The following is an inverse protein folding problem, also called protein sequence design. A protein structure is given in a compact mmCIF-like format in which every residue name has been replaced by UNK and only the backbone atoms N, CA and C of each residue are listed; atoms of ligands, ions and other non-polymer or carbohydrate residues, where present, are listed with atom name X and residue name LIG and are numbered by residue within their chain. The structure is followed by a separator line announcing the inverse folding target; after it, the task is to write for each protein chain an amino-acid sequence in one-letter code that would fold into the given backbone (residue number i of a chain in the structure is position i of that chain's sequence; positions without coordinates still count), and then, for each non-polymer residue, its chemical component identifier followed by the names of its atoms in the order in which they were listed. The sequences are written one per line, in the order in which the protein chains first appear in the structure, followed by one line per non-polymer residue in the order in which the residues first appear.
data_IF_545326570147
#
_entry.id   IF_545326570147
#
_cell.length_a   1.000
_cell.length_b   1.000
_cell.length_c   1.000
_cell.angle_alpha   90.00
_cell.angle_beta   90.00
_cell.angle_gamma   90.00
#
_symmetry.space_group_name_H-M   'P 1'
#
loop_
_entity.id
_entity.type
_entity.pdbx_description
1 polymer ?
#
# COMPACT_ATOMS: atom_id res chain seq x y z
N UNK A 1 -20.16 44.00 9.54
CA UNK A 1 -21.42 44.23 8.88
C UNK A 1 -21.66 43.04 8.18
N UNK A 2 -22.53 42.46 8.17
CA UNK A 2 -23.13 41.23 7.44
C UNK A 2 -23.71 41.65 6.86
N UNK A 3 -23.74 40.61 5.77
CA UNK A 3 -24.77 39.78 5.11
C UNK A 3 -24.33 38.88 4.20
N UNK A 4 -24.92 37.39 4.30
CA UNK A 4 -24.68 36.22 3.65
C UNK A 4 -25.01 36.52 1.61
N UNK A 5 -24.64 35.40 1.30
CA UNK A 5 -25.30 34.94 0.13
C UNK A 5 -25.99 33.53 0.28
N UNK A 6 -27.83 33.33 0.23
CA UNK A 6 -28.65 32.46 0.15
C UNK A 6 -28.53 31.12 -0.36
N UNK A 7 -29.38 29.81 0.14
CA UNK A 7 -29.32 29.03 -0.74
C UNK A 7 -30.74 29.06 -2.00
N UNK A 8 -30.65 28.05 -2.52
CA UNK A 8 -30.45 26.81 -2.24
C UNK A 8 -30.41 26.18 -4.42
N UNK A 9 -30.51 24.73 -4.47
CA UNK A 9 -30.51 24.30 -5.74
C UNK A 9 -29.93 22.98 -6.36
N UNK A 10 -30.07 22.04 -5.01
CA UNK A 10 -29.77 20.84 -4.92
C UNK A 10 -29.98 19.78 -6.21
N UNK A 11 -29.15 19.51 -7.05
CA UNK A 11 -29.86 18.15 -8.35
C UNK A 11 -28.16 17.15 -7.76
N UNK A 12 -28.65 16.52 -7.20
CA UNK A 12 -27.59 15.30 -7.17
C UNK A 12 -27.26 14.53 -8.10
N UNK A 13 -25.86 14.49 -8.70
CA UNK A 13 -25.44 13.89 -9.19
C UNK A 13 -23.99 12.93 -8.86
N UNK A 14 -24.11 11.33 -8.32
CA UNK A 14 -23.65 10.71 -7.99
C UNK A 14 -22.45 10.02 -8.71
N UNK A 15 -21.07 10.47 -8.84
CA UNK A 15 -20.14 10.16 -9.32
C UNK A 15 -19.54 9.11 -8.41
N UNK A 16 -19.42 8.14 -8.34
CA UNK A 16 -18.96 6.91 -8.24
C UNK A 16 -17.52 6.70 -9.09
N UNK A 17 -16.10 7.39 -8.89
CA UNK A 17 -15.47 6.89 -9.71
C UNK A 17 -13.75 6.66 -9.11
N UNK A 18 -13.84 5.84 -7.71
CA UNK A 18 -13.32 5.54 -7.26
C UNK A 18 -12.95 3.90 -6.97
N UNK A 19 -12.96 3.01 -7.81
CA UNK A 19 -13.12 2.05 -7.94
C UNK A 19 -12.11 1.06 -8.91
N UNK A 20 -11.43 0.54 -8.61
CA UNK A 20 -10.43 0.42 -9.72
C UNK A 20 -9.04 -0.23 -9.30
N UNK A 21 -8.96 -0.89 -7.86
CA UNK A 21 -7.76 -1.18 -7.10
C UNK A 21 -8.30 -2.40 -6.49
N UNK A 22 -9.13 -2.70 -6.95
CA UNK A 22 -9.97 -3.89 -5.82
C UNK A 22 -10.53 -4.82 -6.68
N UNK A 23 -9.97 -5.10 -7.70
CA UNK A 23 -10.59 -6.91 -8.59
C UNK A 23 -9.35 -8.03 -7.43
N UNK A 24 -10.35 -8.75 -6.79
CA UNK A 24 -9.64 -9.73 -6.33
C UNK A 24 -8.77 -11.04 -7.18
N UNK A 25 -7.34 -10.95 -6.70
CA UNK A 25 -6.30 -11.67 -7.90
C UNK A 25 -6.63 -12.79 -7.38
N UNK A 26 -8.27 -13.77 -7.00
CA UNK A 26 -8.25 -15.10 -6.94
C UNK A 26 -8.85 -16.05 -8.28
N UNK A 27 -8.18 -16.80 -8.72
CA UNK A 27 -8.47 -17.17 -10.35
C UNK A 27 -9.88 -18.33 -9.58
N UNK A 28 -11.07 -17.15 -9.92
CA UNK A 28 -12.38 -18.09 -10.27
C UNK A 28 -12.34 -18.32 -11.74
N UNK A 29 -12.05 -19.80 -11.80
CA UNK A 29 -12.09 -20.86 -13.00
C UNK A 29 -13.62 -20.13 -13.59
N UNK A 30 -13.60 -20.27 -15.33
CA UNK A 30 -14.63 -20.15 -15.75
C UNK A 30 -15.58 -18.86 -16.34
N UNK A 31 -14.93 -18.36 -16.79
CA UNK A 31 -15.77 -17.32 -17.85
C UNK A 31 -16.72 -15.73 -17.16
N UNK A 32 -16.26 -14.68 -18.48
CA UNK A 32 -17.27 -13.76 -18.44
C UNK A 32 -16.33 -12.23 -17.37
N UNK A 33 -15.03 -11.79 -17.82
CA UNK A 33 -14.66 -10.72 -17.62
C UNK A 33 -15.21 -9.45 -18.43
N UNK A 34 -15.81 -8.69 -17.87
CA UNK A 34 -16.81 -7.20 -18.69
C UNK A 34 -15.37 -6.22 -19.59
N UNK A 35 -15.97 -6.40 -20.24
CA UNK A 35 -15.94 -4.76 -21.06
C UNK A 35 -14.41 -4.11 -21.59
N UNK A 36 -13.75 -4.10 -20.46
CA UNK A 36 -12.33 -3.44 -20.52
C UNK A 36 -11.01 -4.35 -21.22
N UNK A 37 -10.82 -6.00 -20.98
CA UNK A 37 -10.19 -6.55 -21.38
C UNK A 37 -10.45 -6.61 -23.23
N UNK A 38 -11.20 -6.12 -23.76
CA UNK A 38 -11.58 -7.00 -25.53
C UNK A 38 -10.37 -5.75 -26.32
N UNK A 39 -9.05 -5.18 -25.43
CA UNK A 39 -8.30 -4.34 -26.47
C UNK A 39 -6.93 -5.04 -25.94
N UNK A 40 -6.59 -5.90 -25.11
CA UNK A 40 -5.82 -6.17 -24.79
C UNK A 40 -5.39 -8.02 -25.73
N UNK A 41 -4.44 -7.87 -26.37
CA UNK A 41 -3.86 -9.41 -27.18
C UNK A 41 -2.91 -9.88 -25.88
N UNK A 42 -2.76 -11.56 -26.27
CA UNK A 42 -1.67 -12.15 -25.58
C UNK A 42 -0.54 -11.79 -26.87
N UNK A 43 0.72 -11.46 -26.04
CA UNK A 43 1.46 -11.68 -27.16
C UNK A 43 2.50 -12.72 -26.82
N UNK A 44 2.27 -13.68 -26.23
CA UNK A 44 3.05 -15.10 -26.14
C UNK A 44 2.65 -15.45 -27.34
N UNK A 45 1.43 -15.30 -27.91
CA UNK A 45 1.17 -16.41 -28.70
C UNK A 45 1.85 -16.07 -30.34
N UNK A 46 2.34 -14.75 -30.71
CA UNK A 46 2.97 -14.35 -31.42
C UNK A 46 4.75 -14.65 -31.64
N UNK A 47 5.23 -15.19 -29.96
CA UNK A 47 6.33 -15.78 -29.55
C UNK A 47 6.32 -17.15 -29.28
N UNK A 48 5.31 -17.71 -29.59
CA UNK A 48 5.51 -19.37 -29.67
C UNK A 48 5.33 -19.62 -30.91
N UNK A 49 4.18 -18.87 -31.77
CA UNK A 49 4.12 -18.69 -33.26
C UNK A 49 5.70 -18.87 -33.79
N UNK A 50 6.20 -17.67 -33.70
CA UNK A 50 7.77 -17.41 -34.13
C UNK A 50 8.75 -18.24 -33.79
N UNK A 51 8.49 -18.92 -32.34
CA UNK A 51 10.01 -20.21 -32.04
C UNK A 51 9.07 -21.38 -32.40
N UNK A 52 7.86 -21.81 -33.27
CA UNK A 52 8.13 -22.79 -33.76
C UNK A 52 8.22 -22.82 -35.52
N UNK A 53 8.27 -22.01 -35.67
CA UNK A 53 9.25 -21.88 -36.72
C UNK A 53 11.00 -22.41 -36.92
N UNK A 54 11.57 -21.96 -35.91
CA UNK A 54 13.15 -22.38 -35.75
C UNK A 54 13.05 -23.76 -35.17
N UNK A 55 12.81 -24.11 -35.74
CA UNK A 55 12.60 -25.99 -35.62
C UNK A 55 14.11 -26.37 -35.16
N UNK A 56 14.15 -26.92 -33.55
CA UNK A 56 14.99 -27.83 -32.81
C UNK A 56 15.37 -27.33 -31.66
N UNK A 57 14.81 -26.84 -31.27
CA UNK A 57 14.97 -26.36 -29.93
C UNK A 57 14.36 -26.36 -28.62
N UNK A 58 14.79 -27.47 -27.71
CA UNK A 58 13.97 -27.81 -26.46
C UNK A 58 13.17 -26.73 -26.33
N UNK A 59 11.66 -26.70 -25.86
CA UNK A 59 10.90 -26.07 -25.46
C UNK A 59 11.38 -24.83 -23.90
N UNK A 60 11.68 -23.73 -24.07
CA UNK A 60 12.12 -23.06 -22.94
C UNK A 60 10.94 -23.18 -21.95
N UNK A 61 11.90 -23.37 -20.14
CA UNK A 61 10.25 -23.13 -19.36
C UNK A 61 9.82 -22.03 -19.47
N UNK A 62 8.22 -22.20 -18.89
CA UNK A 62 6.99 -21.54 -19.27
C UNK A 62 7.30 -20.18 -18.82
N UNK A 63 7.27 -18.93 -19.42
CA UNK A 63 7.42 -17.34 -18.91
C UNK A 63 6.12 -17.54 -17.60
N UNK A 64 6.54 -17.23 -16.37
CA UNK A 64 6.17 -16.89 -14.82
C UNK A 64 5.30 -16.07 -15.15
N UNK A 65 5.03 -15.29 -16.53
CA UNK A 65 4.42 -13.56 -16.95
C UNK A 65 3.61 -14.02 -18.18
N UNK A 66 2.60 -13.80 -18.26
CA UNK A 66 1.97 -13.28 -19.86
C UNK A 66 1.93 -11.69 -20.00
N UNK A 67 2.37 -11.92 -21.30
CA UNK A 67 2.03 -10.38 -21.61
C UNK A 67 0.58 -10.27 -22.90
N UNK A 68 0.49 -9.04 -22.87
CA UNK A 68 -0.49 -8.39 -23.41
C UNK A 68 0.23 -7.19 -23.85
N UNK A 69 -0.46 -7.30 -25.51
CA UNK A 69 -0.19 -5.70 -25.96
C UNK A 69 -1.62 -5.05 -26.42
N UNK A 70 -1.45 -3.41 -26.46
CA UNK A 70 -3.00 -3.13 -27.30
C UNK A 70 -3.24 -3.73 -28.24
N UNK A 71 -4.36 -4.37 -28.81
CA UNK A 71 -4.65 -4.73 -30.28
C UNK A 71 -4.29 -3.29 -31.20
N UNK A 72 -3.77 -3.42 -32.33
CA UNK A 72 -3.30 -2.81 -33.71
C UNK A 72 -4.21 -1.87 -34.04
N UNK A 73 -5.75 -2.18 -33.85
CA UNK A 73 -6.42 -1.75 -34.43
C UNK A 73 -6.88 -0.37 -33.87
N UNK A 74 -6.73 -0.16 -32.38
CA UNK A 74 -6.52 0.79 -31.50
C UNK A 74 -5.37 1.67 -30.87
N UNK A 75 -3.91 1.03 -31.30
CA UNK A 75 -2.85 1.51 -31.36
C UNK A 75 -2.09 2.42 -32.62
N UNK A 76 -2.47 2.04 -33.66
CA UNK A 76 -1.98 2.42 -35.27
C UNK A 76 -3.00 4.25 -35.34
N UNK A 77 -3.93 3.92 -34.50
CA UNK A 77 -4.81 5.46 -35.04
C UNK A 77 -4.26 6.44 -34.01
N UNK A 78 -3.55 6.03 -33.04
CA UNK A 78 -3.24 6.68 -31.42
C UNK A 78 -2.10 7.11 -32.11
N UNK A 79 -1.50 6.62 -32.31
CA UNK A 79 0.24 6.63 -33.02
C UNK A 79 0.25 8.22 -34.32
N UNK A 80 -0.78 7.08 -35.39
CA UNK A 80 -1.14 8.40 -36.28
C UNK A 80 -1.11 9.91 -35.37
N UNK A 81 -2.36 9.80 -35.08
CA UNK A 81 -2.54 11.32 -34.35
C UNK A 81 -1.69 12.02 -33.25
N UNK A 82 -0.70 11.18 -33.15
CA UNK A 82 0.53 11.36 -31.84
C UNK A 82 1.59 11.96 -32.73
N UNK A 83 1.35 11.46 -34.15
CA UNK A 83 2.51 11.78 -35.06
C UNK A 83 2.25 12.84 -35.64
N UNK A 84 0.83 13.53 -36.51
CA UNK A 84 -0.23 14.63 -36.63
C UNK A 84 0.81 15.86 -35.62
N UNK A 85 0.39 15.47 -34.49
CA UNK A 85 0.46 16.43 -33.17
C UNK A 85 1.66 16.88 -33.26
N UNK A 86 2.39 15.67 -33.23
CA UNK A 86 4.28 16.28 -33.32
C UNK A 86 4.38 17.57 -34.73
N UNK A 87 3.91 17.17 -35.70
CA UNK A 87 4.10 17.70 -37.29
C UNK A 87 3.57 18.72 -36.89
N UNK A 88 2.19 19.33 -36.27
CA UNK A 88 1.70 20.66 -36.03
C UNK A 88 2.24 21.49 -34.78
N UNK A 89 3.23 21.05 -33.70
CA UNK A 89 3.93 21.28 -32.53
C UNK A 89 5.48 22.04 -33.57
N UNK A 90 6.05 21.30 -34.17
CA UNK A 90 7.32 21.25 -34.81
C UNK A 90 7.14 23.05 -35.70
N UNK A 91 5.76 22.58 -36.86
CA UNK A 91 5.16 23.59 -37.59
C UNK A 91 4.93 24.92 -36.73
N UNK A 92 4.22 25.38 -35.79
CA UNK A 92 3.91 26.26 -34.50
C UNK A 92 5.11 26.54 -34.27
N UNK A 93 6.52 26.37 -33.71
CA UNK A 93 7.83 26.67 -33.33
C UNK A 93 8.79 27.30 -34.50
N UNK A 94 8.34 26.47 -35.65
CA UNK A 94 9.15 27.05 -36.70
C UNK A 94 8.10 28.06 -37.46
N UNK A 95 7.16 28.24 -37.69
CA UNK A 95 6.10 29.95 -37.54
C UNK A 95 6.30 30.61 -36.89
N UNK A 96 6.34 30.46 -35.53
CA UNK A 96 6.52 31.34 -34.20
C UNK A 96 7.89 32.02 -34.42
N UNK A 97 9.20 31.12 -34.48
CA UNK A 97 10.33 31.63 -34.73
C UNK A 97 10.54 32.66 -35.79
N UNK A 98 9.58 32.64 -36.65
CA UNK A 98 9.78 33.60 -37.99
C UNK A 98 9.33 34.25 -38.02
N UNK A 99 8.21 34.33 -37.05
CA UNK A 99 7.46 35.51 -37.08
C UNK A 99 7.43 36.43 -35.68
N UNK A 100 8.53 37.37 -35.73
CA UNK A 100 9.32 37.93 -34.70
C UNK A 100 8.47 39.76 -34.47
N UNK A 101 6.74 39.45 -33.96
CA UNK A 101 6.32 40.96 -34.11
C UNK A 101 6.17 41.01 -32.53
N UNK A 102 7.07 41.42 -32.15
CA UNK A 102 7.01 41.84 -30.40
C UNK A 102 8.06 42.97 -30.13
N UNK A 103 7.94 44.24 -30.18
CA UNK A 103 8.63 45.42 -29.67
C UNK A 103 9.38 44.73 -28.13
N UNK A 104 8.56 43.97 -27.31
CA UNK A 104 9.55 43.57 -25.49
C UNK A 104 9.80 42.52 -26.21
N UNK A 105 11.21 42.16 -26.52
CA UNK A 105 11.84 41.23 -27.26
C UNK A 105 11.96 40.07 -25.56
N UNK A 106 12.32 40.67 -24.53
CA UNK A 106 13.09 39.67 -23.88
C UNK A 106 11.31 38.64 -23.10
N UNK A 107 10.40 39.60 -23.43
CA UNK A 107 8.99 38.53 -23.21
C UNK A 107 8.48 37.65 -24.05
N UNK A 108 9.05 38.10 -25.10
CA UNK A 108 9.46 36.93 -26.31
C UNK A 108 10.33 35.71 -26.35
N UNK A 109 11.35 35.93 -26.03
CA UNK A 109 12.46 35.16 -25.53
C UNK A 109 11.88 34.27 -24.44
N UNK A 110 11.62 34.87 -23.27
CA UNK A 110 10.65 34.05 -22.55
C UNK A 110 9.61 33.03 -22.83
N UNK A 111 8.98 33.64 -23.35
CA UNK A 111 7.78 32.58 -23.99
C UNK A 111 8.13 31.89 -25.11
N UNK A 112 9.09 31.76 -26.08
CA UNK A 112 9.47 30.59 -26.89
C UNK A 112 10.71 29.46 -25.81
N UNK A 113 11.32 29.75 -24.82
CA UNK A 113 11.32 28.81 -24.33
C UNK A 113 10.71 28.48 -22.98
N UNK A 114 9.75 28.85 -23.38
CA UNK A 114 8.47 28.28 -22.42
C UNK A 114 7.88 27.00 -23.36
N UNK A 115 7.65 27.35 -24.29
CA UNK A 115 7.34 26.84 -25.73
C UNK A 115 7.85 25.64 -25.93
N UNK A 116 9.33 25.76 -26.27
CA UNK A 116 9.81 24.85 -26.03
C UNK A 116 9.97 23.73 -25.50
N UNK A 117 10.15 24.34 -23.70
CA UNK A 117 10.49 23.48 -22.72
C UNK A 117 8.97 22.36 -22.38
N UNK A 118 7.98 23.09 -22.97
CA UNK A 118 6.59 22.39 -23.09
C UNK A 118 6.42 21.67 -24.02
N UNK A 119 6.81 21.82 -25.24
CA UNK A 119 6.72 20.78 -26.63
C UNK A 119 7.82 19.98 -26.23
N UNK A 120 9.34 20.27 -25.36
CA UNK A 120 10.00 19.04 -25.20
C UNK A 120 9.26 17.96 -24.53
N UNK A 121 8.79 18.37 -22.95
CA UNK A 121 8.26 17.50 -22.21
C UNK A 121 6.75 16.97 -22.69
N UNK A 122 5.91 17.24 -23.70
CA UNK A 122 4.81 16.62 -23.99
C UNK A 122 5.64 15.54 -25.25
N UNK A 123 6.63 16.03 -25.71
CA UNK A 123 7.18 14.90 -26.59
C UNK A 123 7.86 13.48 -25.76
N UNK A 124 8.31 13.87 -24.95
CA UNK A 124 9.07 12.67 -23.87
C UNK A 124 7.85 11.97 -23.07
N UNK A 125 7.10 12.58 -22.85
CA UNK A 125 5.31 11.97 -22.32
C UNK A 125 4.83 11.09 -23.41
N UNK A 126 4.61 12.03 -24.88
CA UNK A 126 4.06 10.73 -25.59
C UNK A 126 5.10 9.63 -25.75
N UNK A 127 6.73 9.39 -26.17
CA UNK A 127 7.45 8.89 -25.82
C UNK A 127 7.19 7.18 -25.24
N UNK A 128 6.68 7.73 -23.79
CA UNK A 128 6.28 6.20 -23.01
C UNK A 128 5.09 6.08 -23.06
N UNK A 129 4.42 6.19 -24.55
CA UNK A 129 2.95 5.85 -24.20
C UNK A 129 2.76 5.23 -25.61
N UNK A 130 3.64 4.94 -26.41
CA UNK A 130 4.31 4.56 -27.37
C UNK A 130 4.08 2.98 -27.64
N UNK A 131 4.33 2.60 -26.49
CA UNK A 131 4.45 1.06 -26.42
C UNK A 131 3.83 0.63 -25.08
N UNK A 132 2.91 0.55 -24.79
CA UNK A 132 1.35 0.20 -23.66
C UNK A 132 1.94 -1.38 -23.38
N UNK A 133 2.51 -2.04 -22.13
CA UNK A 133 2.93 -2.93 -21.90
C UNK A 133 1.84 -3.69 -20.58
N UNK A 134 0.96 -4.41 -20.93
CA UNK A 134 0.50 -4.89 -19.63
C UNK A 134 0.92 -6.05 -19.12
N UNK A 135 1.51 -6.57 -18.12
CA UNK A 135 2.48 -8.08 -17.64
C UNK A 135 1.26 -8.25 -16.49
N UNK A 136 0.96 -9.81 -16.52
CA UNK A 136 0.09 -10.41 -15.41
C UNK A 136 0.73 -12.11 -15.18
N UNK A 137 0.90 -12.17 -14.08
CA UNK A 137 1.64 -13.13 -13.54
C UNK A 137 0.53 -14.46 -13.14
N UNK A 138 0.78 -15.62 -13.89
CA UNK A 138 0.45 -16.58 -13.80
C UNK A 138 0.34 -17.26 -12.38
N UNK A 139 -0.64 -16.83 -11.48
CA UNK A 139 0.05 -17.74 -10.46
C UNK A 139 -0.59 -18.83 -10.23
N UNK A 140 -0.99 -19.81 -11.21
CA UNK A 140 -1.16 -21.47 -11.30
C UNK A 140 0.06 -21.99 -11.68
N UNK A 141 0.98 -21.36 -12.61
CA UNK A 141 2.45 -21.54 -13.03
C UNK A 141 3.20 -21.34 -11.85
N UNK A 142 3.20 -20.71 -11.10
CA UNK A 142 4.20 -19.98 -9.60
C UNK A 142 3.88 -21.30 -9.02
N UNK A 143 2.56 -21.52 -8.45
CA UNK A 143 2.48 -22.25 -7.45
C UNK A 143 2.65 -23.74 -7.48
N UNK A 144 2.72 -24.23 -9.07
CA UNK A 144 3.05 -25.25 -9.38
C UNK A 144 4.97 -25.45 -9.69
N UNK A 145 5.30 -24.27 -9.79
CA UNK A 145 6.86 -24.40 -9.87
C UNK A 145 7.91 -24.32 -8.15
N UNK A 146 6.86 -23.69 -7.58
CA UNK A 146 7.50 -23.32 -6.12
C UNK A 146 6.89 -24.29 -4.98
N UNK A 147 5.83 -24.86 -5.47
CA UNK A 147 4.90 -26.19 -4.60
C UNK A 147 6.06 -26.42 -3.50
N UNK A 148 7.27 -26.36 -3.33
CA UNK A 148 8.45 -27.41 -2.56
C UNK A 148 8.87 -26.44 -1.68
N UNK A 149 8.37 -25.08 -1.92
CA UNK A 149 9.45 -24.16 -0.44
C UNK A 149 10.07 -23.66 -1.41
N UNK A 150 10.44 -23.12 -3.11
CA UNK A 150 11.65 -22.26 -3.10
C UNK A 150 11.25 -20.85 -3.20
N UNK A 151 10.34 -20.31 -2.68
CA UNK A 151 9.65 -18.77 -2.11
C UNK A 151 10.94 -18.22 -1.77
N UNK A 152 11.33 -17.26 -2.46
CA UNK A 152 12.41 -16.29 -2.02
C UNK A 152 11.85 -15.36 -0.44
N UNK A 153 12.55 -15.19 0.82
CA UNK A 153 12.36 -14.06 1.91
C UNK A 153 11.74 -13.04 1.56
N UNK A 154 10.80 -12.31 1.66
CA UNK A 154 10.23 -11.07 2.25
C UNK A 154 10.28 -10.39 2.70
N UNK A 155 11.15 -8.99 2.83
CA UNK A 155 11.16 -7.86 4.20
C UNK A 155 10.18 -7.03 3.72
N UNK A 156 9.58 -7.07 3.96
CA UNK A 156 8.64 -5.50 3.94
C UNK A 156 8.80 -4.32 4.78
N UNK A 157 9.28 -3.11 4.65
CA UNK A 157 9.59 -1.97 5.07
C UNK A 157 8.49 -1.01 4.89
N UNK A 158 8.21 -0.56 6.48
CA UNK A 158 6.99 0.44 6.31
C UNK A 158 7.32 1.79 7.09
N UNK A 159 7.42 2.86 6.52
CA UNK A 159 7.94 3.87 6.85
C UNK A 159 6.86 4.96 7.88
N UNK A 160 7.54 5.48 8.45
CA UNK A 160 6.20 6.71 9.43
C UNK A 160 6.92 8.01 10.14
N UNK A 161 6.47 8.97 10.08
CA UNK A 161 6.91 10.18 10.72
C UNK A 161 6.82 10.48 11.92
N UNK A 162 5.39 10.66 12.34
CA UNK A 162 4.51 10.96 13.70
C UNK A 162 3.12 10.39 13.65
N UNK A 163 3.09 9.54 14.95
CA UNK A 163 1.71 9.33 15.10
C UNK A 163 0.82 9.98 15.14
N UNK A 164 1.09 11.17 15.45
CA UNK A 164 -0.05 12.57 15.21
C UNK A 164 -0.32 12.87 13.62
N UNK A 165 0.55 13.37 12.81
CA UNK A 165 0.37 13.37 11.30
C UNK A 165 0.25 12.25 10.72
N UNK A 166 0.64 10.90 11.22
CA UNK A 166 0.01 9.46 10.12
C UNK A 166 -0.87 9.15 11.28
N UNK A 167 -2.31 8.95 11.08
CA UNK A 167 -2.71 8.44 12.35
C UNK A 167 -2.33 6.98 12.78
N UNK A 168 -2.17 6.56 13.93
CA UNK A 168 -1.29 5.19 14.08
C UNK A 168 -2.68 4.34 13.52
N UNK A 169 -3.74 4.09 13.30
CA UNK A 169 -4.58 2.74 13.52
C UNK A 169 -4.60 2.80 11.97
N UNK A 170 -4.20 3.44 11.00
CA UNK A 170 -3.97 3.61 9.50
C UNK A 170 -2.24 2.54 9.31
N UNK A 171 -1.51 3.10 10.10
CA UNK A 171 -0.08 2.35 10.39
C UNK A 171 -0.40 0.72 10.61
N UNK A 172 -0.75 0.96 11.22
CA UNK A 172 -1.06 -0.75 12.33
C UNK A 172 -2.23 -1.40 11.30
N UNK A 173 -3.33 -1.39 10.79
CA UNK A 173 -4.01 -1.90 9.69
C UNK A 173 -3.38 -1.99 8.37
N UNK A 174 -2.04 -1.62 8.17
CA UNK A 174 -1.43 -1.84 7.09
C UNK A 174 -0.13 -2.98 7.31
N UNK A 175 -0.21 -2.98 8.48
CA UNK A 175 0.99 -4.16 9.41
C UNK A 175 0.45 -5.10 9.02
N UNK A 176 -1.03 -4.94 10.02
CA UNK A 176 -1.72 -6.16 9.66
C UNK A 176 -2.29 -6.95 8.49
N UNK A 177 -2.28 -6.19 7.73
CA UNK A 177 -2.77 -6.54 6.14
C UNK A 177 -1.29 -7.81 5.49
N UNK A 178 -0.16 -6.62 5.88
CA UNK A 178 0.84 -7.23 5.55
C UNK A 178 0.96 -8.86 5.97
N UNK A 179 1.01 -9.08 7.36
CA UNK A 179 1.13 -10.01 8.25
C UNK A 179 -0.17 -10.54 7.56
N UNK A 180 -1.18 -10.63 7.07
CA UNK A 180 -2.59 -11.55 7.10
C UNK A 180 -1.91 -12.17 5.57
N UNK A 181 -1.40 -11.39 4.80
CA UNK A 181 -0.89 -11.89 3.07
C UNK A 181 -0.53 -13.31 2.89
N UNK A 182 -0.76 -14.23 1.81
CA UNK A 182 -0.89 -15.76 1.50
C UNK A 182 0.38 -15.49 1.53
N UNK A 183 1.06 -15.54 2.37
CA UNK A 183 3.15 -15.82 2.19
C UNK A 183 3.50 -17.19 3.07
N UNK A 184 3.89 -17.71 3.21
CA UNK A 184 4.73 -18.69 4.32
C UNK A 184 5.08 -17.75 5.46
N UNK A 185 4.64 -18.35 6.61
CA UNK A 185 5.06 -16.85 7.41
C UNK A 185 6.44 -17.31 8.03
N UNK A 186 7.18 -18.02 7.51
CA UNK A 186 9.18 -18.43 7.92
C UNK A 186 9.55 -17.59 6.73
N UNK A 187 8.61 -16.78 5.48
CA UNK A 187 9.29 -16.11 4.69
C UNK A 187 9.31 -14.45 4.15
N UNK A 188 8.21 -14.44 5.21
CA UNK A 188 7.96 -12.89 5.01
C UNK A 188 8.27 -12.02 6.65
N UNK A 189 8.72 -11.06 6.80
CA UNK A 189 8.89 -10.11 7.88
C UNK A 189 8.32 -8.41 7.44
N UNK A 190 7.89 -8.21 8.59
CA UNK A 190 7.58 -7.08 8.51
C UNK A 190 8.29 -5.52 9.36
N UNK A 191 8.79 -4.71 9.14
CA UNK A 191 9.44 -3.81 10.23
C UNK A 191 8.99 -2.45 9.84
N UNK A 192 8.94 -2.24 10.93
CA UNK A 192 8.19 -0.65 10.94
C UNK A 192 9.33 0.55 11.20
N UNK A 193 9.92 1.39 10.46
CA UNK A 193 10.85 2.45 10.42
C UNK A 193 9.95 3.64 11.49
N UNK A 194 10.17 3.93 11.89
CA UNK A 194 9.93 5.50 12.88
C UNK A 194 10.42 6.47 13.19
N UNK A 195 10.61 7.54 12.39
CA UNK A 195 11.44 8.83 12.03
C UNK A 195 10.94 9.42 13.19
N UNK A 196 9.77 9.64 14.33
CA UNK A 196 9.41 10.34 15.08
C UNK A 196 10.04 9.65 16.56
N UNK A 197 10.31 7.90 16.73
CA UNK A 197 10.72 7.64 17.49
C UNK A 197 9.55 7.68 18.64
N UNK A 198 8.54 7.68 18.57
CA UNK A 198 7.49 7.76 19.56
C UNK A 198 7.56 6.39 20.07
N UNK A 199 7.10 6.61 21.57
CA UNK A 199 6.30 5.67 22.46
C UNK A 199 5.05 5.13 22.15
N UNK A 200 4.59 5.83 21.82
CA UNK A 200 3.04 5.44 20.78
C UNK A 200 3.28 4.26 20.20
N UNK A 201 3.95 5.09 18.69
CA UNK A 201 4.25 3.91 18.13
C UNK A 201 5.08 2.40 18.33
N UNK A 202 5.61 2.51 19.57
CA UNK A 202 6.31 1.17 20.17
C UNK A 202 5.06 0.52 20.61
N UNK A 203 4.37 1.00 21.50
CA UNK A 203 3.17 0.29 22.44
C UNK A 203 1.73 -0.04 21.70
N UNK A 204 2.14 0.99 20.61
CA UNK A 204 0.78 0.52 19.40
C UNK A 204 1.51 -0.93 18.58
N UNK A 205 2.30 -0.53 18.13
CA UNK A 205 3.14 -2.36 17.52
C UNK A 205 3.07 -3.41 18.40
N UNK A 206 2.79 -3.26 19.89
CA UNK A 206 2.86 -4.15 21.02
C UNK A 206 1.26 -4.85 20.63
N UNK A 207 0.34 -3.68 20.64
CA UNK A 207 -1.14 -4.13 20.72
C UNK A 207 -1.23 -4.71 19.20
N UNK A 208 -1.04 -4.23 18.53
CA UNK A 208 -0.79 -4.77 16.86
C UNK A 208 -0.68 -5.95 16.90
N UNK A 209 0.50 -6.69 17.25
CA UNK A 209 0.88 -7.75 17.18
C UNK A 209 0.20 -8.90 17.89
N UNK A 210 -0.80 -8.68 19.22
CA UNK A 210 -1.55 -9.28 20.44
C UNK A 210 -2.46 -9.67 19.29
N UNK A 211 -3.16 -8.36 18.35
CA UNK A 211 -4.31 -8.33 17.79
C UNK A 211 -4.06 -9.17 16.40
N UNK A 212 -2.64 -9.45 15.81
CA UNK A 212 -2.43 -9.82 14.57
C UNK A 212 -3.03 -11.36 14.77
N UNK A 213 -1.81 -11.97 16.38
CA UNK A 213 -2.47 -13.61 16.64
C UNK A 213 -3.55 -13.80 16.61
N UNK A 214 -4.57 -13.09 16.44
CA UNK A 214 -6.50 -13.60 16.15
C UNK A 214 -6.55 -13.17 14.75
N UNK A 215 -5.68 -11.64 14.04
CA UNK A 215 -6.84 -11.96 12.78
C UNK A 215 -6.11 -12.79 11.33
N UNK A 216 -4.48 -12.74 11.47
CA UNK A 216 -3.93 -13.86 10.73
C UNK A 216 -4.63 -14.92 10.55
N UNK A 217 -4.79 -15.76 11.75
CA UNK A 217 -5.44 -16.90 11.33
C UNK A 217 -7.33 -17.12 10.88
N UNK A 218 -7.78 -15.84 11.38
CA UNK A 218 -8.89 -15.46 10.33
C UNK A 218 -9.33 -15.01 9.28
N UNK A 219 -8.04 -14.34 8.80
CA UNK A 219 -7.89 -14.21 7.05
C UNK A 219 -7.31 -15.50 6.57
N UNK A 220 -6.63 -16.25 6.88
CA UNK A 220 -6.41 -17.72 6.52
C UNK A 220 -7.34 -18.32 6.23
N UNK A 221 -7.89 -18.80 7.60
CA UNK A 221 -9.32 -20.02 7.32
C UNK A 221 -10.27 -19.32 6.56
N UNK A 222 -10.58 -18.11 6.47
CA UNK A 222 -11.78 -17.62 6.14
C UNK A 222 -11.75 -16.63 4.38
N UNK A 223 -10.30 -16.48 4.57
CA UNK A 223 -10.08 -16.11 2.83
C UNK A 223 -10.69 -14.96 2.64
N UNK A 224 -10.58 -14.36 3.56
CA UNK A 224 -11.32 -12.91 3.29
C UNK A 224 -10.49 -11.66 2.97
N UNK A 225 -11.16 -10.83 2.15
CA UNK A 225 -10.14 -9.47 1.31
C UNK A 225 -11.23 -8.78 1.40
N UNK A 226 -10.66 -7.41 1.77
CA UNK A 226 -9.75 -7.00 1.92
C UNK A 226 -9.09 -7.59 3.16
N UNK A 227 -7.67 -7.34 3.49
CA UNK A 227 -6.83 -7.72 4.51
C UNK A 227 -6.35 -6.90 5.58
N UNK A 228 -7.03 -5.69 4.69
CA UNK A 228 -6.95 -4.85 6.22
C UNK A 228 -8.27 -4.81 7.02
N UNK A 229 -8.38 -4.94 8.78
CA UNK A 229 -9.60 -4.96 9.32
C UNK A 229 -10.75 -3.59 9.10
N UNK A 230 -9.92 -2.26 8.89
CA UNK A 230 -11.00 -1.07 8.77
C UNK A 230 -11.59 -1.37 7.55
N UNK A 231 -11.03 -1.57 6.66
CA UNK A 231 -11.26 -1.84 5.27
C UNK A 231 -12.31 -2.75 5.05
N UNK A 232 -12.10 -3.76 5.59
CA UNK A 232 -13.21 -5.02 5.71
C UNK A 232 -14.10 -4.72 6.57
N UNK A 233 -14.02 -4.42 7.38
CA UNK A 233 -15.26 -4.23 8.84
C UNK A 233 -15.65 -3.18 7.66
N UNK A 234 -15.49 -1.95 7.26
CA UNK A 234 -16.15 -0.69 6.60
C UNK A 234 -17.04 -1.20 5.61
N UNK A 235 -16.32 -2.63 4.66
CA UNK A 235 -17.28 -2.89 3.02
C UNK A 235 -18.44 -3.16 3.30
N UNK A 236 -19.41 -2.66 2.82
CA UNK A 236 -20.85 -2.98 2.56
C UNK A 236 -21.22 -4.65 2.49
N UNK A 237 -20.73 -5.42 1.81
CA UNK A 237 -21.14 -6.53 1.89
C UNK A 237 -19.00 -7.04 1.56
N UNK A 238 -18.41 -7.67 2.86
CA UNK A 238 -17.54 -8.52 2.54
C UNK A 238 -17.38 -9.57 2.23
N UNK A 239 -16.82 -9.73 0.97
CA UNK A 239 -16.07 -11.07 0.47
C UNK A 239 -15.65 -12.24 1.36
N UNK A 240 -16.04 -13.11 1.28
CA UNK A 240 -15.18 -14.34 1.90
C UNK A 240 -15.60 -15.61 1.03
N UNK A 241 -13.99 -16.29 0.83
CA UNK A 241 -14.22 -17.35 -0.06
C UNK A 241 -13.32 -18.95 0.34
N UNK A 242 -13.51 -18.73 1.91
CA UNK A 242 -13.05 -19.73 2.85
C UNK A 242 -14.00 -20.92 2.79
N UNK A 243 -13.16 -22.24 2.78
CA UNK A 243 -14.55 -23.38 2.86
C UNK A 243 -14.96 -23.72 4.17
N UNK A 244 -15.28 -22.68 5.16
CA UNK A 244 -15.70 -23.09 6.58
C UNK A 244 -17.38 -22.80 6.37
N UNK A 245 -18.36 -23.55 7.05
CA UNK A 245 -19.56 -23.36 7.28
C UNK A 245 -19.63 -22.02 7.50
N UNK A 246 -20.91 -21.52 7.08
CA UNK A 246 -21.62 -19.99 7.23
C UNK A 246 -21.72 -19.68 8.60
N UNK A 247 -22.08 -20.72 9.60
CA UNK A 247 -22.84 -20.37 11.08
C UNK A 247 -21.12 -20.02 11.84
N UNK A 248 -20.42 -20.82 11.29
CA UNK A 248 -18.73 -20.75 12.18
C UNK A 248 -17.80 -19.04 11.48
N UNK A 249 -18.35 -18.79 10.23
CA UNK A 249 -17.88 -17.59 9.65
C UNK A 249 -18.30 -16.50 10.27
N UNK A 250 -19.64 -16.58 10.99
CA UNK A 250 -20.57 -15.75 11.55
C UNK A 250 -20.46 -15.62 12.89
N UNK A 251 -19.89 -16.37 13.68
CA UNK A 251 -19.60 -16.44 15.20
C UNK A 251 -18.12 -15.68 15.05
N UNK A 252 -17.16 -17.05 14.36
CA UNK A 252 -15.44 -16.03 14.40
C UNK A 252 -15.80 -14.55 13.80
N UNK A 253 -16.40 -14.28 12.63
CA UNK A 253 -16.48 -12.81 12.22
C UNK A 253 -16.79 -11.91 13.50
N UNK A 254 -18.15 -12.48 14.21
CA UNK A 254 -18.61 -11.29 15.66
C UNK A 254 -17.41 -10.90 16.54
N UNK A 255 -16.71 -12.46 17.06
CA UNK A 255 -15.53 -12.43 17.92
C UNK A 255 -14.42 -11.51 17.30
N UNK A 256 -13.93 -11.90 16.32
CA UNK A 256 -12.74 -10.86 15.78
C UNK A 256 -13.21 -9.32 15.36
N UNK A 257 -14.61 -9.27 15.23
CA UNK A 257 -15.25 -7.72 15.40
C UNK A 257 -14.96 -7.18 16.65
N UNK A 258 -15.36 -7.98 17.48
CA UNK A 258 -15.40 -7.26 19.09
C UNK A 258 -14.09 -7.08 19.64
N UNK A 259 -12.93 -8.02 19.19
CA UNK A 259 -11.75 -7.90 19.45
C UNK A 259 -10.77 -6.94 18.50
N UNK A 260 -11.54 -6.06 17.34
CA UNK A 260 -10.73 -5.20 16.34
C UNK A 260 -11.17 -3.91 17.49
N UNK A 261 -12.87 -3.37 17.42
CA UNK A 261 -13.36 -2.47 18.39
C UNK A 261 -12.43 -2.04 19.38
N UNK A 262 -11.81 -2.98 20.68
CA UNK A 262 -11.29 -3.39 21.86
C UNK A 262 -10.07 -2.98 21.51
N UNK A 263 -9.18 -3.75 20.30
CA UNK A 263 -7.81 -3.03 19.72
C UNK A 263 -7.84 -1.67 19.46
N UNK A 264 -8.55 -0.89 18.92
CA UNK A 264 -9.25 0.53 18.50
C UNK A 264 -9.13 1.45 19.65
N UNK A 265 -9.77 1.16 20.58
CA UNK A 265 -10.18 1.67 21.76
C UNK A 265 -8.92 2.12 22.68
N UNK A 266 -8.01 0.62 22.62
CA UNK A 266 -6.67 0.11 23.41
C UNK A 266 -6.09 0.90 22.64
N UNK A 267 -5.69 1.59 21.11
CA UNK A 267 -4.83 2.19 20.92
C UNK A 267 -4.92 3.91 20.82
N UNK A 268 -6.22 4.23 20.90
CA UNK A 268 -6.34 5.39 21.43
C UNK A 268 -6.44 5.50 22.72
N UNK A 269 -6.48 4.97 23.19
CA UNK A 269 -6.36 5.10 24.83
C UNK A 269 -4.55 5.36 25.13
N UNK A 270 -3.62 4.81 24.10
CA UNK A 270 -2.25 5.35 24.69
C UNK A 270 -1.87 6.64 24.35
N UNK A 271 -2.73 7.64 23.62
CA UNK A 271 -2.16 9.20 23.73
C UNK A 271 -2.50 9.85 25.12
N UNK A 272 -3.73 9.17 25.70
CA UNK A 272 -4.30 9.37 27.20
C UNK A 272 -3.53 8.80 27.86
N UNK A 273 -3.45 7.65 27.70
CA UNK A 273 -2.14 6.58 29.16
C UNK A 273 -0.55 7.36 29.28
N UNK A 274 -0.25 7.74 27.76
CA UNK A 274 1.32 7.87 27.73
C UNK A 274 1.50 8.81 29.32
N UNK A 275 0.86 10.57 28.43
CA UNK A 275 0.97 11.69 29.21
C UNK A 275 0.90 10.84 30.84
N UNK A 276 -0.29 10.88 31.00
CA UNK A 276 -1.05 10.40 32.37
C UNK A 276 -0.37 9.80 33.05
N UNK A 277 0.75 8.36 32.56
CA UNK A 277 1.91 7.48 33.69
C UNK A 277 2.95 8.51 33.94
N UNK A 278 2.95 9.08 33.34
CA UNK A 278 4.64 10.10 32.90
C UNK A 278 4.38 10.84 33.97
N UNK A 279 2.99 12.61 34.01
CA UNK A 279 3.06 13.01 34.84
C UNK A 279 2.87 12.84 36.30
N UNK A 280 2.03 11.49 36.53
CA UNK A 280 1.66 10.41 38.19
C UNK A 280 3.14 10.37 38.33
N UNK A 281 3.94 10.00 37.82
CA UNK A 281 5.36 9.42 38.42
C UNK A 281 6.21 10.80 38.66
N UNK A 282 5.67 11.66 38.10
CA UNK A 282 6.26 13.33 38.39
C UNK A 282 5.63 13.61 39.66
N UNK A 283 4.55 13.87 39.79
CA UNK A 283 4.01 14.56 41.21
C UNK A 283 3.68 13.35 42.26
N UNK A 284 4.69 12.19 42.16
CA UNK A 284 5.75 11.96 42.75
C UNK A 284 6.98 12.32 43.50
N UNK A 285 7.32 12.52 42.30
CA UNK A 285 9.31 13.00 42.73
C UNK A 285 8.71 14.46 42.55
N UNK A 286 9.64 14.83 44.03
CA UNK A 286 9.57 16.43 43.87
C UNK A 286 10.63 17.16 43.52
N UNK A 287 11.46 16.58 42.31
CA UNK A 287 12.30 17.04 41.20
C UNK A 287 12.18 17.67 39.77
N UNK A 288 12.85 19.10 40.28
CA UNK A 288 13.08 19.98 39.10
C UNK A 288 13.71 19.89 37.74
N UNK A 289 13.44 18.38 37.16
CA UNK A 289 13.51 17.82 35.96
C UNK A 289 13.02 17.75 35.18
N UNK A 290 13.50 17.57 33.62
CA UNK A 290 12.01 17.62 32.77
C UNK A 290 11.29 16.50 32.33
N UNK A 291 10.36 16.18 32.31
CA UNK A 291 9.65 15.36 32.21
C UNK A 291 9.41 14.03 31.40
N UNK A 292 10.13 13.10 32.20
CA UNK A 292 10.57 11.95 31.13
C UNK A 292 8.70 11.21 30.76
N UNK A 293 9.00 10.94 29.46
CA UNK A 293 8.26 9.78 29.07
C UNK A 293 8.40 8.43 29.18
N UNK A 294 7.93 7.54 30.90
CA UNK A 294 7.91 7.03 30.90
C UNK A 294 7.19 5.29 29.91
N UNK A 295 7.98 4.34 30.14
CA UNK A 295 7.39 3.24 29.31
C UNK A 295 6.30 2.58 30.15
N UNK A 296 5.70 1.12 30.00
CA UNK A 296 4.68 0.57 31.10
C UNK A 296 5.39 -0.26 32.38
N UNK A 297 6.85 -0.23 32.01
CA UNK A 297 7.64 -0.91 32.80
C UNK A 297 8.03 0.03 33.93
N UNK A 298 7.93 1.42 34.12
CA UNK A 298 8.19 2.89 34.38
C UNK A 298 9.91 2.95 34.76
N UNK A 299 10.61 2.66 32.98
CA UNK A 299 11.61 2.99 32.93
C UNK A 299 11.66 4.56 31.92
N UNK A 300 12.38 5.36 31.83
CA UNK A 300 12.39 6.30 30.84
C UNK A 300 12.34 5.60 29.51
N UNK A 301 11.91 6.53 28.16
CA UNK A 301 11.78 5.98 26.80
C UNK A 301 13.10 6.29 26.52
N UNK A 302 13.88 5.88 25.74
CA UNK A 302 14.89 6.36 25.17
C UNK A 302 14.79 7.21 24.03
N UNK A 303 13.78 7.51 23.81
CA UNK A 303 13.31 7.68 21.92
C UNK A 303 12.54 9.52 22.24
N UNK A 304 12.06 10.38 21.45
CA UNK A 304 11.21 11.09 21.52
C UNK A 304 10.33 11.08 22.69
N UNK A 305 10.52 12.38 23.51
CA UNK A 305 8.92 12.27 24.51
C UNK A 305 8.49 13.35 24.30
N UNK A 306 7.46 13.13 25.06
CA UNK A 306 5.98 13.96 24.63
C UNK A 306 6.43 15.50 25.42
N UNK A 307 6.83 15.91 26.42
CA UNK A 307 7.15 16.91 26.94
C UNK A 307 8.89 17.18 26.24
N UNK A 308 9.44 17.84 24.72
CA UNK A 308 10.28 18.04 24.04
C UNK A 308 11.84 18.60 25.32
N UNK A 309 12.72 17.60 25.72
CA UNK A 309 13.50 17.78 26.99
C UNK A 309 15.58 17.53 25.76
N UNK A 310 16.23 18.45 26.58
CA UNK A 310 17.64 18.46 25.70
C UNK A 310 18.23 16.89 25.71
N UNK A 311 18.71 15.96 24.70
CA UNK A 311 18.73 14.49 24.15
C UNK A 311 17.22 13.85 24.55
N UNK A 312 16.34 13.94 24.56
CA UNK A 312 15.11 13.43 23.96
C UNK A 312 14.22 14.19 22.53
N UNK A 313 14.69 15.14 22.13
CA UNK A 313 13.44 15.95 21.07
C UNK A 313 13.86 14.65 19.68
N UNK A 314 12.77 15.15 18.81
CA UNK A 314 12.91 14.48 17.55
C UNK A 314 14.14 14.78 16.84
N UNK A 315 15.01 13.54 16.52
CA UNK A 315 16.15 13.56 15.75
C UNK A 315 17.66 13.93 16.70
N UNK A 316 17.23 14.44 18.21
CA UNK A 316 17.89 14.62 19.10
C UNK A 316 18.35 13.42 20.20
N UNK A 317 18.06 11.85 20.03
CA UNK A 317 18.20 10.45 20.23
C UNK A 317 18.67 9.37 19.32
N UNK A 318 19.50 8.77 20.38
CA UNK A 318 19.87 7.13 19.47
C UNK A 318 19.49 6.93 18.92
N UNK A 319 19.69 6.15 17.53
CA UNK A 319 18.48 5.02 17.16
C UNK A 319 17.97 3.82 17.94
N UNK A 320 17.04 3.52 18.07
CA UNK A 320 16.57 2.30 18.84
C UNK A 320 16.41 1.52 17.97
N UNK A 321 16.88 0.06 17.84
CA UNK A 321 16.54 -1.17 17.17
C UNK A 321 15.43 -2.23 18.13
N UNK A 322 14.12 -2.45 18.72
CA UNK A 322 13.66 -3.29 18.97
C UNK A 322 13.57 -4.47 17.84
N UNK A 323 14.36 -5.50 18.45
CA UNK A 323 14.56 -6.82 17.89
C UNK A 323 12.90 -7.60 17.63
N UNK A 324 12.84 -8.21 16.46
CA UNK A 324 11.37 -9.04 16.08
C UNK A 324 10.45 -9.48 17.03
N UNK A 325 9.57 -9.68 17.21
CA UNK A 325 8.57 -10.47 17.94
C UNK A 325 8.13 -11.56 16.62
N UNK A 326 8.25 -12.46 16.79
CA UNK A 326 7.60 -13.61 16.72
C UNK A 326 6.01 -13.66 17.12
N UNK A 327 5.42 -13.40 16.17
CA UNK A 327 3.90 -13.91 16.43
C UNK A 327 3.45 -15.50 16.62
N UNK A 328 3.43 -15.95 17.76
CA UNK A 328 2.82 -17.26 18.32
C UNK A 328 1.76 -17.31 17.96
N UNK A 329 0.96 -18.00 17.52
CA UNK A 329 -0.55 -18.09 17.28
C UNK A 329 -0.45 -19.29 17.92
N UNK A 330 -0.99 -19.15 19.33
CA UNK A 330 -1.51 -20.08 19.81
C UNK A 330 -2.93 -21.15 19.56
N UNK A 331 -2.48 -22.58 19.31
CA UNK A 331 -3.37 -23.43 18.56
C UNK A 331 -4.62 -23.50 19.60
N UNK A 332 -5.80 -22.48 19.44
CA UNK A 332 -7.31 -23.27 20.19
C UNK A 332 -7.65 -23.31 18.38
N UNK A 333 -7.41 -23.27 17.80
CA UNK A 333 -8.35 -23.23 16.19
C UNK A 333 -8.01 -24.32 14.88
N UNK A 334 -7.27 -25.23 15.32
CA UNK A 334 -6.28 -26.30 14.58
C UNK A 334 -6.36 -27.21 15.34
N UNK A 335 -6.58 -28.66 15.25
CA UNK A 335 -5.93 -29.58 15.63
C UNK A 335 -4.47 -30.10 15.57
N UNK A 336 -3.52 -29.84 16.31
CA UNK A 336 -2.09 -30.89 16.07
C UNK A 336 -1.14 -30.17 15.61
N UNK A 337 -1.18 -28.74 14.87
CA UNK A 337 0.23 -28.33 14.12
C UNK A 337 0.67 -27.07 14.94
N UNK A 338 1.55 -27.09 15.56
CA UNK A 338 2.54 -25.48 16.34
C UNK A 338 2.16 -24.29 15.17
N UNK A 339 1.69 -23.58 15.03
CA UNK A 339 1.56 -22.51 13.55
C UNK A 339 2.80 -21.46 13.50
N UNK A 340 2.96 -21.77 12.11
CA UNK A 340 3.83 -20.70 11.51
C UNK A 340 3.82 -19.47 11.76
N UNK A 341 5.32 -18.87 12.47
CA UNK A 341 5.56 -17.56 12.91
C UNK A 341 5.64 -16.44 12.03
N UNK A 342 4.99 -15.27 11.82
CA UNK A 342 5.10 -14.33 10.97
C UNK A 342 6.28 -13.25 12.36
N UNK A 343 7.29 -12.42 11.92
CA UNK A 343 7.88 -11.69 12.72
C UNK A 343 7.98 -10.07 12.23
N UNK A 344 7.44 -9.42 13.17
CA UNK A 344 7.18 -8.12 13.25
C UNK A 344 8.33 -7.06 14.14
N UNK A 345 9.40 -6.52 13.18
CA UNK A 345 10.17 -5.75 13.90
C UNK A 345 10.38 -4.10 14.27
N UNK A 346 10.78 -3.70 14.91
CA UNK A 346 10.42 -2.20 14.99
C UNK A 346 12.40 -1.55 15.18
N UNK A 347 12.41 -0.25 13.86
CA UNK A 347 13.61 0.32 14.08
C UNK A 347 13.08 1.69 14.11
N UNK A 348 13.44 2.64 15.15
CA UNK A 348 13.43 3.97 15.16
C UNK A 348 14.14 4.69 14.87
N UNK A 349 14.44 5.50 13.78
CA UNK A 349 15.15 6.63 13.87
C UNK A 349 15.76 7.46 14.78
#
# INVERSE_FOLDING_TARGET
MALSPAAAGRTGRNNNNDAGLADPLLPAGGGGGGGKDKYWVPADEEEEICRGEDGGRPPAPPLLYRTFKVSGVLLHPYRLLTLVRLIAVVLFLAWRLKHRDSDAMWLWWISIAGDFWFGVTWLLNQASKLNPVKRVPDLSLLRRRFDDGGLPGIDVFINTVDPVDEPMLYTMNSILSILATDYPADRHAAYLSDDGASLAHYEGLIETARFAALWVPFCRKHRVEPRAPESYFAAKAAPYAGPALPEEFFGDRRLVRREYEEFKARLDALFTDIPQRSEASVGNANTKGAKATLMADGTPWPGTWTEPAENHKKGQHAGIVKGPRRIVTTGGWASGSTGECAAVGIHLH
#
